data_IF_366274639694
#
_entry.id   IF_366274639694
#
_cell.length_a   1.000
_cell.length_b   1.000
_cell.length_c   1.000
_cell.angle_alpha   90.00
_cell.angle_beta   90.00
_cell.angle_gamma   90.00
#
_symmetry.space_group_name_H-M   'P 1'
#
loop_
_entity.id
_entity.type
_entity.pdbx_description
1 polymer ?
#
# COMPACT_ATOMS: atom_id res chain seq x y z
N UNK A 1 47.76 -8.17 -7.29
CA UNK A 1 47.00 -8.68 -5.56
C UNK A 1 46.63 -6.49 -5.53
N UNK A 2 46.93 -5.73 -6.01
CA UNK A 2 46.27 -4.83 -5.51
C UNK A 2 44.92 -4.44 -6.27
N UNK A 3 44.66 -4.62 -6.61
CA UNK A 3 42.97 -4.83 -7.89
C UNK A 3 41.73 -5.15 -6.96
N UNK A 4 42.09 -6.25 -5.79
CA UNK A 4 41.19 -7.08 -5.02
C UNK A 4 40.65 -5.85 -4.13
N UNK A 5 42.15 -5.61 -4.04
CA UNK A 5 41.80 -4.52 -2.23
C UNK A 5 41.45 -3.15 -2.48
N UNK A 6 41.05 -2.93 -4.10
CA UNK A 6 40.69 -1.25 -3.94
C UNK A 6 38.89 -1.63 -4.06
N UNK A 7 39.00 -2.82 -4.06
CA UNK A 7 37.16 -3.68 -4.66
C UNK A 7 36.60 -3.93 -3.55
N UNK A 8 37.31 -4.54 -2.30
CA UNK A 8 37.05 -4.43 -1.21
C UNK A 8 36.52 -2.99 -0.26
N UNK A 9 37.77 -1.84 -0.07
CA UNK A 9 37.36 -0.35 0.06
C UNK A 9 36.33 0.16 -0.18
N UNK A 10 35.70 -0.23 -1.47
CA UNK A 10 35.05 0.82 -2.07
C UNK A 10 33.37 -0.01 -2.12
N UNK A 11 33.46 -1.41 -2.36
CA UNK A 11 31.79 -1.97 -1.51
C UNK A 11 32.07 -1.86 0.34
N UNK A 12 32.76 -1.61 1.02
CA UNK A 12 33.09 -1.52 2.53
C UNK A 12 32.16 0.32 2.63
N UNK A 13 32.54 1.16 1.57
CA UNK A 13 32.20 2.54 1.46
C UNK A 13 30.74 2.36 1.02
N UNK A 14 30.44 1.86 0.25
CA UNK A 14 28.88 1.60 -0.55
C UNK A 14 28.55 1.17 0.73
N UNK A 15 28.46 -0.11 1.20
CA UNK A 15 27.64 -0.31 2.11
C UNK A 15 27.64 0.39 3.55
N UNK A 16 28.25 1.03 3.75
CA UNK A 16 28.77 1.95 5.00
C UNK A 16 28.00 3.31 4.88
N UNK A 17 27.84 3.77 3.50
CA UNK A 17 26.95 4.66 3.17
C UNK A 17 25.31 4.17 3.23
N UNK A 18 25.04 2.79 2.84
CA UNK A 18 23.66 2.33 2.97
C UNK A 18 23.15 2.18 4.01
N UNK A 19 24.21 1.77 4.98
CA UNK A 19 23.69 1.59 6.55
C UNK A 19 23.78 3.30 7.10
N UNK A 20 23.97 3.79 6.89
CA UNK A 20 24.30 5.14 7.53
C UNK A 20 22.81 5.77 6.93
N UNK A 21 22.54 5.82 5.46
CA UNK A 21 21.03 6.40 4.66
C UNK A 21 20.05 5.59 5.51
N UNK A 22 20.36 4.45 5.93
CA UNK A 22 18.82 3.44 6.21
C UNK A 22 18.92 3.86 8.07
N UNK A 23 19.59 4.14 8.29
CA UNK A 23 19.44 4.45 9.83
C UNK A 23 18.65 5.89 9.87
N UNK A 24 19.43 7.03 8.55
CA UNK A 24 18.93 8.37 9.13
C UNK A 24 17.62 8.14 8.43
N UNK A 25 16.77 7.56 7.22
CA UNK A 25 15.36 7.07 7.19
C UNK A 25 14.53 6.75 8.28
N UNK A 26 15.59 5.84 9.40
CA UNK A 26 14.64 4.76 9.88
C UNK A 26 14.42 6.12 11.56
N UNK A 27 15.61 6.71 11.59
CA UNK A 27 15.53 7.70 12.89
C UNK A 27 14.50 8.74 13.26
N UNK A 28 13.45 9.36 12.74
CA UNK A 28 12.16 9.88 12.99
C UNK A 28 11.20 8.72 13.36
N UNK A 29 11.31 7.48 12.85
CA UNK A 29 10.37 6.53 13.49
C UNK A 29 10.72 5.87 14.66
N UNK A 30 12.05 5.99 15.07
CA UNK A 30 12.56 5.48 16.06
C UNK A 30 12.80 6.23 17.46
N UNK A 31 12.45 7.44 16.91
CA UNK A 31 12.30 8.95 17.99
C UNK A 31 10.79 8.56 18.73
N UNK A 32 10.13 8.76 17.42
CA UNK A 32 8.30 8.76 17.54
C UNK A 32 8.38 8.04 18.56
N UNK A 33 8.34 6.46 18.63
CA UNK A 33 8.11 5.39 19.36
C UNK A 33 8.37 5.22 20.84
N UNK A 34 9.64 5.86 21.06
CA UNK A 34 9.95 6.05 22.47
C UNK A 34 9.10 7.37 22.88
N UNK A 35 8.62 8.59 22.23
CA UNK A 35 8.11 9.25 22.73
C UNK A 35 6.92 9.13 22.79
N UNK A 36 5.73 8.24 22.31
CA UNK A 36 4.48 7.92 22.66
C UNK A 36 4.28 6.86 23.76
N UNK A 37 5.21 6.43 24.69
CA UNK A 37 4.94 6.31 26.40
C UNK A 37 5.93 7.05 27.04
N UNK A 38 6.04 8.09 26.58
CA UNK A 38 6.30 9.50 27.51
C UNK A 38 4.92 10.12 28.37
N UNK A 39 4.89 9.96 29.77
CA UNK A 39 4.59 10.29 31.07
C UNK A 39 3.59 11.96 30.53
N UNK A 40 4.40 12.75 30.06
CA UNK A 40 4.58 14.64 30.13
C UNK A 40 3.44 14.49 29.07
N UNK A 41 2.42 15.57 29.02
CA UNK A 41 1.72 15.72 28.15
C UNK A 41 1.67 16.68 26.94
N UNK A 42 3.33 17.17 26.95
CA UNK A 42 4.15 17.51 25.74
C UNK A 42 5.02 16.14 25.15
N UNK A 43 5.35 16.68 23.85
CA UNK A 43 6.17 15.63 23.20
C UNK A 43 7.55 15.90 23.49
N UNK A 44 8.67 14.61 24.38
CA UNK A 44 9.44 15.34 24.66
C UNK A 44 10.67 14.17 24.48
N UNK A 45 11.51 14.23 23.81
CA UNK A 45 12.72 13.25 23.90
C UNK A 45 13.99 13.69 24.54
N UNK A 46 14.97 12.77 24.90
CA UNK A 46 14.21 11.73 25.48
C UNK A 46 13.19 11.63 26.45
N UNK A 47 12.16 10.53 26.48
CA UNK A 47 10.62 10.34 27.55
C UNK A 47 11.14 10.51 29.14
N UNK A 48 10.87 11.30 29.91
CA UNK A 48 10.79 11.39 31.66
C UNK A 48 10.30 10.09 32.21
N UNK A 49 10.31 9.08 31.36
CA UNK A 49 9.19 8.02 32.37
C UNK A 49 8.60 7.27 31.21
N UNK A 50 8.04 6.26 31.50
CA UNK A 50 6.99 5.21 31.10
C UNK A 50 5.05 4.77 31.57
N UNK A 51 4.81 5.47 30.09
CA UNK A 51 3.21 5.56 30.27
C UNK A 51 2.91 4.94 29.19
N UNK A 52 1.42 4.61 29.31
CA UNK A 52 0.46 3.43 28.11
C UNK A 52 -0.73 4.71 28.19
N UNK A 53 -0.64 5.44 28.84
CA UNK A 53 -1.83 6.33 29.20
C UNK A 53 -2.56 7.00 27.88
N UNK A 54 -1.27 7.36 26.55
CA UNK A 54 -1.64 7.61 25.45
C UNK A 54 -2.08 6.72 24.45
N UNK A 55 -2.31 5.73 24.32
CA UNK A 55 -2.63 4.16 24.17
C UNK A 55 -4.27 4.08 24.41
N UNK A 56 -3.99 4.15 25.77
CA UNK A 56 -5.67 4.04 26.85
C UNK A 56 -6.34 5.23 26.16
N UNK A 57 -5.76 6.99 25.98
CA UNK A 57 -6.51 7.20 25.98
C UNK A 57 -7.30 7.52 24.56
N UNK A 58 -6.61 7.03 23.44
CA UNK A 58 -7.07 6.55 22.00
C UNK A 58 -7.77 5.58 22.05
N UNK A 59 -8.01 4.59 22.65
CA UNK A 59 -9.21 3.89 22.96
C UNK A 59 -10.56 4.10 23.70
N UNK A 60 -10.29 5.30 24.37
CA UNK A 60 -11.59 5.85 24.78
C UNK A 60 -12.06 7.05 24.41
N UNK A 61 -11.26 7.99 23.15
CA UNK A 61 -11.57 8.47 22.71
C UNK A 61 -12.11 8.01 20.74
N UNK A 62 -13.92 8.37 21.07
CA UNK A 62 -14.28 7.44 20.04
C UNK A 62 -14.36 8.40 18.45
N UNK A 63 -13.35 9.30 18.55
CA UNK A 63 -13.11 9.72 16.82
C UNK A 63 -12.19 9.23 16.43
N UNK A 64 -11.24 8.91 17.59
CA UNK A 64 -9.73 8.32 17.19
C UNK A 64 -10.62 6.92 16.25
N UNK A 65 -11.05 5.95 17.22
CA UNK A 65 -11.32 4.92 17.16
C UNK A 65 -12.26 4.53 15.98
N UNK A 66 -13.23 5.80 15.30
CA UNK A 66 -14.12 5.93 14.34
C UNK A 66 -13.39 6.42 13.03
N UNK A 67 -12.17 7.30 13.11
CA UNK A 67 -11.68 7.37 11.96
C UNK A 67 -10.47 6.20 11.45
N UNK A 68 -9.80 5.29 12.76
CA UNK A 68 -9.60 4.04 12.47
C UNK A 68 -10.26 3.29 11.70
N UNK A 69 -11.17 3.12 12.37
CA UNK A 69 -11.90 1.90 11.54
C UNK A 69 -12.82 2.29 9.91
N UNK A 70 -12.89 3.68 9.50
CA UNK A 70 -13.21 3.94 8.74
C UNK A 70 -12.29 3.88 7.67
N UNK A 71 -10.86 4.58 7.97
CA UNK A 71 -10.10 4.26 7.19
C UNK A 71 -9.76 2.77 7.15
N UNK A 72 -9.95 1.95 8.04
CA UNK A 72 -9.79 0.11 7.79
C UNK A 72 -10.90 0.21 6.73
N UNK A 73 -11.91 0.23 6.34
CA UNK A 73 -13.27 -0.13 5.71
C UNK A 73 -12.81 0.37 4.67
N UNK A 74 -12.35 1.85 4.11
CA UNK A 74 -12.23 2.78 3.26
C UNK A 74 -11.03 1.98 2.37
N UNK A 75 -10.05 1.35 3.31
CA UNK A 75 -8.76 0.66 2.86
C UNK A 75 -9.17 -0.46 2.20
N UNK A 76 -10.40 -1.41 2.81
CA UNK A 76 -10.21 -2.75 2.63
C UNK A 76 -10.79 -2.68 1.02
N UNK A 77 -12.07 -1.88 1.07
CA UNK A 77 -12.31 -1.93 -0.49
C UNK A 77 -11.90 -1.37 -1.52
N UNK A 78 -11.20 -0.27 -1.20
CA UNK A 78 -10.56 0.26 -2.33
C UNK A 78 -9.12 -0.75 -2.80
N UNK A 79 -8.85 -1.30 -1.85
CA UNK A 79 -7.94 -2.71 -1.90
C UNK A 79 -8.42 -3.46 -3.05
N UNK A 80 -9.79 -4.04 -2.48
CA UNK A 80 -10.42 -5.16 -3.25
C UNK A 80 -10.60 -4.52 -5.02
N UNK A 81 -11.18 -3.73 -4.97
CA UNK A 81 -11.72 -2.74 -6.01
C UNK A 81 -10.27 -2.55 -6.94
N UNK A 82 -9.32 -1.72 -6.75
CA UNK A 82 -8.06 -1.59 -7.20
C UNK A 82 -7.70 -2.91 -7.97
N UNK A 83 -7.83 -4.07 -6.95
CA UNK A 83 -6.59 -5.48 -7.44
C UNK A 83 -7.68 -6.09 -8.23
N UNK A 84 -8.93 -5.68 -8.19
CA UNK A 84 -9.79 -6.53 -9.35
C UNK A 84 -9.78 -5.66 -10.52
N UNK A 85 -10.13 -4.53 -10.89
CA UNK A 85 -10.05 -3.73 -12.09
C UNK A 85 -8.56 -3.32 -12.18
N UNK A 86 -7.46 -3.87 -11.62
CA UNK A 86 -6.42 -3.46 -11.98
C UNK A 86 -5.69 -4.71 -12.80
N UNK A 87 -6.39 -5.56 -12.17
CA UNK A 87 -6.03 -7.16 -12.54
C UNK A 87 -6.35 -7.01 -13.93
N UNK A 88 -7.55 -6.98 -14.15
CA UNK A 88 -8.61 -7.10 -15.32
C UNK A 88 -7.74 -5.95 -16.20
N UNK A 89 -7.47 -5.07 -16.60
CA UNK A 89 -6.79 -3.79 -16.71
C UNK A 89 -5.41 -4.32 -17.48
N UNK A 90 -4.40 -4.91 -16.27
CA UNK A 90 -3.11 -5.71 -17.06
C UNK A 90 -3.37 -6.92 -17.39
N UNK A 91 -4.43 -7.75 -17.19
CA UNK A 91 -4.13 -9.03 -18.53
C UNK A 91 -4.78 -8.19 -19.80
N UNK A 92 -6.16 -7.43 -20.01
CA UNK A 92 -6.23 -6.57 -20.78
C UNK A 92 -5.12 -5.80 -21.80
N UNK A 93 -4.15 -5.25 -21.05
CA UNK A 93 -2.51 -4.54 -21.48
C UNK A 93 -1.56 -5.43 -21.92
N UNK A 94 -2.04 -6.73 -21.45
CA UNK A 94 -0.73 -8.12 -21.81
C UNK A 94 -1.24 -8.81 -22.86
N UNK A 95 -2.64 -9.14 -22.63
CA UNK A 95 -2.52 -10.16 -23.55
C UNK A 95 -4.37 -9.85 -24.68
N UNK A 96 -4.57 -8.81 -24.23
CA UNK A 96 -5.53 -8.11 -25.14
C UNK A 96 -5.08 -7.03 -26.19
N UNK A 97 -5.86 -7.07 -27.21
CA UNK A 97 -5.43 -6.24 -28.24
C UNK A 97 -6.51 -4.99 -28.23
N UNK A 98 -5.68 -4.01 -27.10
CA UNK A 98 -6.85 -2.88 -26.93
C UNK A 98 -6.27 -1.80 -28.06
N UNK A 99 -7.34 -1.35 -28.46
CA UNK A 99 -7.13 0.15 -29.69
C UNK A 99 -6.82 0.81 -28.38
N UNK A 100 -5.92 1.80 -29.04
CA UNK A 100 -5.95 2.99 -27.74
C UNK A 100 -4.96 2.38 -26.21
N UNK A 101 -4.33 1.52 -26.69
CA UNK A 101 -3.15 1.02 -25.41
C UNK A 101 -2.54 2.01 -25.06
N UNK A 102 -1.66 2.68 -25.52
CA UNK A 102 -1.18 4.10 -25.15
C UNK A 102 -2.16 4.94 -23.81
N UNK A 103 -2.52 4.76 -24.74
CA UNK A 103 -3.68 5.95 -23.88
C UNK A 103 -4.30 5.36 -22.52
N UNK A 104 -4.69 4.25 -22.59
CA UNK A 104 -5.05 3.59 -21.26
C UNK A 104 -3.39 3.99 -20.24
N UNK A 105 -2.45 3.26 -20.57
CA UNK A 105 -1.40 3.07 -20.31
C UNK A 105 -1.39 4.68 -19.43
N UNK A 106 -1.47 6.09 -20.35
CA UNK A 106 -1.31 7.30 -19.68
C UNK A 106 -2.44 7.30 -19.05
N UNK A 107 -3.58 7.02 -18.93
CA UNK A 107 -4.75 7.28 -17.61
C UNK A 107 -4.40 6.63 -16.66
N UNK A 108 -3.90 5.44 -16.43
CA UNK A 108 -3.33 4.72 -15.64
C UNK A 108 -2.41 5.38 -14.60
N UNK A 109 -1.19 5.95 -15.29
CA UNK A 109 -0.04 6.60 -14.31
C UNK A 109 -0.63 7.75 -14.32
N UNK A 110 -1.82 8.92 -15.27
CA UNK A 110 -2.19 9.90 -14.68
C UNK A 110 -2.32 10.18 -13.27
N UNK A 111 -2.91 9.70 -12.48
CA UNK A 111 -3.21 10.02 -10.80
C UNK A 111 -1.37 10.18 -10.05
N UNK A 112 -0.10 9.51 -10.53
CA UNK A 112 0.78 9.47 -10.12
C UNK A 112 1.80 10.85 -10.54
N UNK A 113 0.92 10.87 -11.70
CA UNK A 113 1.85 12.11 -12.47
C UNK A 113 1.34 13.65 -12.01
N UNK A 114 0.04 13.46 -11.86
CA UNK A 114 -0.92 14.73 -11.45
C UNK A 114 -0.53 15.02 -9.91
N UNK A 115 0.19 16.60 -9.89
CA UNK A 115 0.23 16.72 -8.03
C UNK A 115 -1.15 16.41 -7.54
N UNK A 116 -0.85 16.04 -6.31
CA UNK A 116 -1.84 15.11 -5.49
C UNK A 116 -2.70 16.25 -5.18
N UNK A 117 -2.41 17.74 -4.52
CA UNK A 117 -3.31 18.42 -3.93
C UNK A 117 -3.96 18.69 -5.38
N UNK A 118 -3.44 19.20 -6.64
CA UNK A 118 -4.83 19.39 -7.80
C UNK A 118 -5.75 18.28 -8.40
N UNK A 119 -5.28 17.19 -7.99
CA UNK A 119 -5.92 15.81 -7.78
C UNK A 119 -6.95 15.71 -7.08
N UNK A 120 -6.69 16.21 -6.08
CA UNK A 120 -7.74 16.04 -4.50
C UNK A 120 -8.53 17.21 -4.81
N UNK A 121 -8.35 18.33 -5.07
CA UNK A 121 -9.84 19.02 -5.75
C UNK A 121 -10.46 18.93 -6.78
N UNK A 122 -9.67 18.47 -7.82
CA UNK A 122 -10.23 18.16 -8.81
C UNK A 122 -11.42 17.02 -8.44
N UNK A 123 -11.05 15.93 -7.80
CA UNK A 123 -11.87 14.95 -6.68
C UNK A 123 -12.88 15.62 -5.88
N UNK A 124 -12.32 16.26 -5.59
CA UNK A 124 -13.75 17.05 -4.88
C UNK A 124 -14.62 17.81 -5.48
N UNK A 125 -14.40 18.92 -6.28
CA UNK A 125 -15.43 19.37 -7.28
C UNK A 125 -16.29 18.48 -7.99
N UNK A 126 -16.06 17.70 -8.26
CA UNK A 126 -16.40 16.37 -8.80
C UNK A 126 -17.79 15.78 -8.39
N UNK A 127 -17.12 15.49 -6.42
CA UNK A 127 -17.24 14.41 -5.44
C UNK A 127 -18.64 15.05 -5.20
N UNK A 128 -18.40 15.99 -4.70
CA UNK A 128 -19.47 17.96 -4.00
C UNK A 128 -20.76 17.78 -5.47
N UNK A 129 -20.54 17.91 -6.61
CA UNK A 129 -21.75 17.90 -7.55
C UNK A 129 -22.32 16.43 -7.51
N UNK A 130 -21.55 15.21 -7.07
CA UNK A 130 -22.68 13.77 -7.21
C UNK A 130 -22.95 13.55 -5.84
N UNK A 131 -22.39 14.05 -4.63
CA UNK A 131 -23.03 14.06 -3.13
C UNK A 131 -22.04 13.07 -2.68
N UNK A 132 -21.31 12.61 -3.06
CA UNK A 132 -20.18 11.78 -2.61
C UNK A 132 -18.72 12.10 -1.53
N UNK A 133 -18.50 13.31 -1.65
CA UNK A 133 -18.07 13.87 -0.69
C UNK A 133 -18.90 13.56 1.11
N UNK A 134 -17.88 13.13 1.93
CA UNK A 134 -17.79 12.38 3.15
C UNK A 134 -18.63 10.80 3.15
N UNK A 135 -18.48 10.06 2.07
CA UNK A 135 -19.37 8.99 1.65
C UNK A 135 -18.63 7.51 1.59
N UNK A 136 -18.96 6.62 1.66
CA UNK A 136 -17.46 5.66 2.08
C UNK A 136 -17.36 5.23 0.82
N UNK A 137 -18.09 5.25 -0.32
CA UNK A 137 -18.46 5.26 -1.61
C UNK A 137 -17.22 6.27 -2.22
N UNK A 138 -17.53 7.53 -2.04
CA UNK A 138 -16.42 9.01 -2.40
C UNK A 138 -15.25 8.55 -2.28
N UNK A 139 -14.67 8.27 -0.63
CA UNK A 139 -13.81 7.81 -0.55
C UNK A 139 -13.07 6.05 -0.81
N UNK A 140 -13.77 5.25 -1.31
CA UNK A 140 -13.34 4.01 -1.60
C UNK A 140 -13.29 3.99 -3.79
N UNK A 141 -14.08 5.04 -4.06
CA UNK A 141 -13.74 5.49 -5.48
C UNK A 141 -12.55 6.08 -5.74
N UNK A 142 -12.20 7.48 -5.00
CA UNK A 142 -10.79 7.96 -4.57
C UNK A 142 -9.66 7.25 -4.45
N UNK A 143 -9.90 6.74 -3.47
CA UNK A 143 -8.37 5.78 -3.04
C UNK A 143 -8.14 4.62 -3.93
N UNK A 144 -9.39 4.08 -4.55
CA UNK A 144 -9.38 3.01 -5.99
C UNK A 144 -8.09 3.29 -7.14
N UNK A 145 -8.91 5.23 -7.48
CA UNK A 145 -8.24 5.91 -8.49
C UNK A 145 -6.85 6.06 -8.13
N UNK A 146 -6.39 6.32 -7.18
CA UNK A 146 -4.86 6.32 -6.26
C UNK A 146 -4.13 4.99 -6.34
N UNK A 147 -4.55 4.05 -6.22
CA UNK A 147 -4.21 2.64 -5.47
C UNK A 147 -3.87 2.20 -7.09
N UNK A 148 -4.80 2.50 -8.15
CA UNK A 148 -4.53 1.72 -9.29
C UNK A 148 -2.93 1.05 -9.97
N UNK A 149 -2.85 2.76 -9.92
CA UNK A 149 -1.24 2.18 -10.94
C UNK A 149 -0.28 1.40 -10.33
N UNK A 150 -0.18 1.58 -9.01
CA UNK A 150 0.65 0.62 -8.22
C UNK A 150 0.06 -1.03 -8.24
N UNK A 151 -0.94 -0.87 -8.28
CA UNK A 151 -1.80 -2.65 -8.51
C UNK A 151 -1.86 -2.69 -10.11
N UNK A 152 -1.58 -1.99 -10.95
CA UNK A 152 -1.46 -2.42 -12.39
C UNK A 152 0.11 -2.77 -13.08
N UNK A 153 0.69 -1.53 -11.66
CA UNK A 153 2.43 -1.90 -11.97
C UNK A 153 3.09 -3.49 -11.34
N UNK A 154 2.06 -3.60 -10.62
CA UNK A 154 2.61 -5.05 -9.57
C UNK A 154 2.58 -6.11 -10.12
N UNK A 155 0.87 -6.16 -10.79
CA UNK A 155 0.64 -7.40 -11.58
C UNK A 155 0.87 -7.37 -12.61
N UNK A 156 1.36 -6.04 -13.89
CA UNK A 156 2.28 -6.56 -14.88
C UNK A 156 3.58 -7.15 -15.19
N UNK A 157 4.09 -6.77 -13.46
CA UNK A 157 5.21 -7.06 -13.20
C UNK A 157 5.18 -8.99 -12.64
N UNK A 158 4.52 -9.27 -11.84
CA UNK A 158 4.10 -11.18 -12.12
C UNK A 158 3.62 -11.68 -13.28
N UNK A 159 2.78 -10.99 -14.54
CA UNK A 159 2.74 -12.01 -15.59
C UNK A 159 3.53 -11.40 -16.52
N UNK A 160 4.36 -10.19 -16.82
CA UNK A 160 5.58 -10.79 -17.17
C UNK A 160 6.59 -12.07 -16.68
N UNK A 161 7.10 -12.16 -15.25
CA UNK A 161 7.55 -13.12 -15.26
C UNK A 161 6.99 -15.23 -15.52
N UNK A 162 5.89 -14.42 -16.05
CA UNK A 162 4.51 -16.00 -15.80
C UNK A 162 4.88 -16.58 -17.74
N UNK A 163 5.55 -17.78 -17.88
CA UNK A 163 5.80 -18.28 -19.36
C UNK A 163 3.91 -18.69 -19.72
N UNK A 164 3.39 -17.65 -20.42
CA UNK A 164 2.80 -17.53 -21.44
C UNK A 164 2.53 -19.05 -22.64
N UNK A 165 3.35 -20.08 -22.29
CA UNK A 165 3.45 -21.20 -22.69
C UNK A 165 2.57 -21.95 -21.78
N UNK A 166 2.17 -21.99 -20.69
CA UNK A 166 1.36 -22.51 -20.05
C UNK A 166 0.20 -22.28 -20.55
N UNK A 167 -0.53 -20.78 -20.69
CA UNK A 167 -1.53 -20.26 -21.01
C UNK A 167 -2.21 -21.21 -22.08
N UNK A 168 -1.43 -21.30 -23.77
CA UNK A 168 -1.57 -21.87 -24.62
C UNK A 168 -1.34 -23.57 -24.82
N UNK A 169 -0.99 -23.99 -23.91
CA UNK A 169 -0.56 -25.56 -23.41
C UNK A 169 -1.69 -25.67 -22.92
N UNK A 170 -2.57 -25.13 -21.94
CA UNK A 170 -3.85 -25.56 -21.47
C UNK A 170 -5.29 -25.04 -22.68
N UNK A 171 -5.03 -24.22 -23.62
CA UNK A 171 -5.92 -24.06 -24.60
C UNK A 171 -5.61 -24.83 -25.41
N UNK A 172 -4.95 -25.41 -25.82
CA UNK A 172 -4.25 -26.87 -27.10
C UNK A 172 -5.02 -28.10 -26.12
N UNK A 173 -4.90 -28.03 -25.30
CA UNK A 173 -6.09 -28.95 -24.24
C UNK A 173 -7.54 -28.94 -24.22
N UNK A 174 -8.15 -27.96 -24.98
CA UNK A 174 -9.22 -27.55 -24.89
C UNK A 174 -9.85 -27.41 -23.76
N UNK A 175 -9.21 -26.18 -23.07
CA UNK A 175 -9.36 -25.57 -22.00
C UNK A 175 -10.04 -24.37 -22.41
N UNK A 176 -11.30 -23.89 -22.15
CA UNK A 176 -11.88 -22.32 -22.53
C UNK A 176 -11.35 -21.00 -21.65
N UNK A 177 -10.75 -20.17 -21.99
CA UNK A 177 -10.13 -18.70 -21.71
C UNK A 177 -10.58 -18.66 -20.12
N UNK A 178 -11.49 -18.68 -19.72
CA UNK A 178 -11.75 -18.78 -18.38
C UNK A 178 -11.45 -19.46 -17.34
N UNK A 179 -11.48 -21.09 -17.92
CA UNK A 179 -10.42 -21.69 -17.01
C UNK A 179 -9.53 -22.00 -17.48
N UNK A 180 -8.40 -21.30 -17.87
CA UNK A 180 -6.81 -21.23 -18.29
C UNK A 180 -7.12 -20.05 -17.04
N UNK A 181 -7.27 -18.95 -17.30
CA UNK A 181 -7.28 -18.03 -16.06
C UNK A 181 -7.40 -18.44 -14.24
N UNK A 182 -8.54 -19.33 -14.58
CA UNK A 182 -8.67 -19.85 -13.01
C UNK A 182 -8.13 -20.39 -12.45
N UNK A 183 -7.70 -21.67 -13.81
CA UNK A 183 -6.36 -22.68 -12.92
C UNK A 183 -5.45 -22.39 -13.43
N UNK A 184 -4.61 -21.83 -14.07
CA UNK A 184 -3.34 -21.49 -14.51
C UNK A 184 -2.97 -20.15 -14.21
N UNK A 185 -3.30 -18.86 -14.53
CA UNK A 185 -3.16 -17.56 -14.82
C UNK A 185 -2.99 -16.99 -13.30
N UNK A 186 -4.28 -17.17 -12.69
CA UNK A 186 -4.41 -16.80 -11.40
C UNK A 186 -3.70 -17.63 -10.24
N UNK A 187 -3.63 -18.71 -10.09
CA UNK A 187 -2.90 -19.53 -9.19
C UNK A 187 -1.08 -18.82 -9.44
N UNK A 188 -0.65 -18.90 -10.75
CA UNK A 188 0.71 -18.38 -10.67
C UNK A 188 0.67 -16.72 -10.36
N UNK A 189 -0.14 -16.13 -11.05
CA UNK A 189 -0.27 -14.70 -10.18
C UNK A 189 -0.45 -14.30 -8.99
N UNK A 190 -0.59 -15.03 -8.63
CA UNK A 190 -1.74 -14.53 -6.88
C UNK A 190 -0.02 -14.57 -5.92
N UNK A 191 0.70 -14.59 -6.03
CA UNK A 191 1.36 -14.08 -4.79
C UNK A 191 1.69 -12.76 -5.28
N UNK A 192 1.94 -12.42 -6.48
CA UNK A 192 2.02 -10.60 -7.09
C UNK A 192 0.45 -10.04 -6.84
N UNK A 193 -0.77 -10.37 -7.31
CA UNK A 193 -1.71 -10.18 -6.40
C UNK A 193 -2.20 -10.05 -4.79
N UNK A 194 -1.88 -10.64 -4.24
CA UNK A 194 -1.64 -10.42 -2.69
C UNK A 194 -0.74 -9.55 -2.29
N UNK A 195 0.23 -9.24 -2.94
CA UNK A 195 1.60 -7.96 -2.88
C UNK A 195 0.72 -6.98 -3.65
N UNK A 196 0.14 -6.88 -4.27
CA UNK A 196 -0.87 -5.57 -5.60
C UNK A 196 -1.88 -4.76 -4.38
N UNK A 197 -2.54 -6.09 -3.44
CA UNK A 197 -3.96 -6.26 -2.51
C UNK A 197 -3.29 -4.71 -1.60
N UNK A 198 -2.01 -5.58 -0.52
CA UNK A 198 -1.36 -5.01 -0.05
C UNK A 198 -0.89 -3.88 0.11
N UNK A 199 -0.07 -3.24 -0.60
CA UNK A 199 0.43 -1.88 -1.71
C UNK A 199 -0.46 -1.24 -1.58
N UNK A 200 -1.84 -1.77 -2.16
CA UNK A 200 -3.46 -0.72 -2.54
C UNK A 200 -3.73 -0.58 -0.99
N UNK A 201 -3.85 -1.22 -0.14
CA UNK A 201 -4.51 -1.20 1.32
C UNK A 201 -3.74 -0.20 1.96
N UNK A 202 -2.60 -0.12 1.93
CA UNK A 202 -1.31 1.07 2.91
C UNK A 202 -1.63 2.18 2.10
N UNK A 203 -1.58 2.09 0.68
CA UNK A 203 -1.89 3.75 0.28
C UNK A 203 -2.84 4.23 0.40
N UNK A 204 -4.45 3.29 0.38
CA UNK A 204 -5.82 3.98 1.10
C UNK A 204 -5.60 4.31 1.88
N UNK A 205 -4.82 3.48 2.95
CA UNK A 205 -4.77 3.52 4.75
C UNK A 205 -4.15 4.85 4.71
N UNK A 206 -3.21 5.25 4.55
CA UNK A 206 -2.46 6.48 4.53
C UNK A 206 -2.25 7.29 4.20
N UNK A 207 -3.57 7.86 3.28
CA UNK A 207 -4.12 8.61 2.66
C UNK A 207 -4.42 9.71 2.67
N UNK A 208 -3.84 10.83 3.08
CA UNK A 208 -3.92 12.07 3.83
C UNK A 208 -4.61 13.16 2.94
N UNK A 209 -4.00 13.56 1.94
CA UNK A 209 -4.46 14.77 0.78
C UNK A 209 -5.72 14.56 0.66
N UNK A 210 -6.07 13.53 -0.61
CA UNK A 210 -7.70 13.83 -0.85
C UNK A 210 -8.37 13.27 0.28
N UNK A 211 -7.91 12.75 1.40
CA UNK A 211 -9.22 12.41 2.44
C UNK A 211 -9.42 14.23 3.02
N UNK A 212 -8.26 14.61 2.99
CA UNK A 212 -8.68 16.11 3.37
C UNK A 212 -9.38 16.89 3.11
N UNK A 213 -9.46 17.36 1.72
CA UNK A 213 -10.97 17.30 0.80
C UNK A 213 -11.92 17.03 1.16
N UNK A 214 -12.18 16.04 0.93
CA UNK A 214 -13.28 14.94 0.54
C UNK A 214 -14.26 14.27 2.07
N UNK A 215 -13.47 14.24 2.83
CA UNK A 215 -14.28 14.40 4.66
C UNK A 215 -15.18 15.02 4.67
N UNK A 216 -16.01 14.93 5.70
CA UNK A 216 -17.25 15.59 6.11
C UNK A 216 -16.72 15.71 7.86
N UNK A 217 -17.72 16.48 8.81
CA UNK A 217 -17.75 16.41 9.99
C UNK A 217 -17.35 15.27 10.80
N UNK A 218 -18.01 14.44 10.45
CA UNK A 218 -19.06 13.08 11.02
C UNK A 218 -17.54 12.09 10.31
N UNK A 219 -17.23 12.05 9.16
CA UNK A 219 -16.81 10.55 8.30
C UNK A 219 -15.10 11.20 7.99
N UNK A 220 -13.96 10.85 8.81
CA UNK A 220 -12.47 11.42 8.56
C UNK A 220 -12.14 10.48 8.87
N UNK A 221 -11.03 10.17 7.66
CA UNK A 221 -9.92 8.90 7.94
C UNK A 221 -9.10 9.14 9.18
N UNK A 222 -8.08 8.30 9.58
CA UNK A 222 -7.06 8.75 10.20
C UNK A 222 -6.03 9.29 9.81
N UNK A 223 -5.32 9.71 9.15
CA UNK A 223 -4.68 10.36 8.86
C UNK A 223 -5.33 11.84 8.41
N UNK A 224 -6.55 12.22 8.20
CA UNK A 224 -7.29 13.50 8.22
C UNK A 224 -7.64 13.48 9.88
N UNK A 225 -7.87 13.17 10.47
CA UNK A 225 -7.87 13.35 12.22
C UNK A 225 -6.20 13.65 12.66
N UNK A 226 -5.14 12.84 12.56
CA UNK A 226 -4.48 13.17 12.36
C UNK A 226 -3.84 14.41 12.01
N UNK A 227 -4.21 15.23 10.76
CA UNK A 227 -4.07 16.27 10.75
C UNK A 227 -4.25 17.45 11.21
N UNK A 228 -5.83 17.34 12.02
CA UNK A 228 -6.61 17.96 12.36
C UNK A 228 -5.59 18.52 14.03
N UNK A 229 -5.55 17.29 14.77
CA UNK A 229 -4.95 16.92 16.03
C UNK A 229 -3.50 17.79 16.03
N UNK A 230 -2.38 18.09 14.84
CA UNK A 230 -1.47 18.85 14.66
C UNK A 230 -2.14 20.46 15.01
N UNK A 231 -3.15 20.69 14.04
CA UNK A 231 -3.35 22.14 14.08
C UNK A 231 -3.81 22.60 15.40
N UNK A 232 -4.83 21.66 16.35
CA UNK A 232 -5.14 21.90 17.59
C UNK A 232 -4.67 21.76 18.46
N UNK A 233 -3.44 20.64 18.92
CA UNK A 233 -3.14 20.11 19.95
C UNK A 233 -1.67 19.26 19.70
N UNK A 234 -0.84 19.22 19.49
CA UNK A 234 0.48 18.38 19.62
C UNK A 234 -0.08 17.65 20.97
N UNK A 235 -0.75 16.87 20.72
CA UNK A 235 -0.71 15.75 22.13
C UNK A 235 0.33 14.39 21.40
N UNK A 236 0.52 14.13 22.70
CA UNK A 236 1.16 12.93 22.43
C UNK A 236 0.48 11.32 21.86
N UNK A 237 -0.60 11.44 21.86
CA UNK A 237 -1.91 10.99 21.36
C UNK A 237 -1.27 10.13 20.58
N UNK A 238 -0.76 11.99 19.47
CA UNK A 238 -0.70 11.49 18.06
C UNK A 238 0.74 10.53 17.84
N UNK A 239 1.46 10.97 18.84
CA UNK A 239 2.52 9.61 18.39
C UNK A 239 2.54 8.05 18.38
N UNK A 240 1.37 7.85 19.59
CA UNK A 240 1.33 6.79 20.15
C UNK A 240 0.69 6.44 18.73
N UNK A 241 -0.71 6.90 18.15
CA UNK A 241 -1.23 6.46 16.92
C UNK A 241 -0.50 6.54 15.73
N UNK A 242 0.80 6.79 15.81
CA UNK A 242 1.75 6.80 14.40
C UNK A 242 2.42 5.85 14.74
N UNK A 243 2.76 5.62 16.17
CA UNK A 243 3.61 4.37 16.34
C UNK A 243 2.81 2.81 16.00
N UNK A 244 1.22 3.13 16.50
CA UNK A 244 0.66 1.89 16.08
C UNK A 244 0.56 1.82 14.42
N UNK A 245 0.18 2.83 14.00
CA UNK A 245 0.24 2.85 12.19
C UNK A 245 1.42 2.54 12.23
N UNK A 246 2.20 2.57 12.17
CA UNK A 246 3.81 1.57 11.83
C UNK A 246 4.09 0.22 12.04
N UNK A 247 3.37 -0.11 13.40
CA UNK A 247 3.51 -1.42 13.88
C UNK A 247 2.49 -1.95 12.52
N UNK A 248 1.14 -1.33 12.64
CA UNK A 248 0.26 -1.96 11.75
C UNK A 248 1.06 -2.29 10.47
N UNK A 249 1.31 -1.19 9.67
CA UNK A 249 1.89 -1.48 8.46
C UNK A 249 2.83 -2.39 7.93
N UNK A 250 4.16 -2.24 9.31
CA UNK A 250 5.00 -3.47 9.54
C UNK A 250 4.22 -4.62 9.46
N UNK A 251 3.47 -4.86 9.84
CA UNK A 251 3.00 -6.31 10.21
C UNK A 251 1.96 -6.53 9.10
N UNK A 252 1.24 -5.49 8.67
CA UNK A 252 0.96 -6.25 7.37
C UNK A 252 1.58 -6.72 6.22
N UNK A 253 3.21 -5.83 6.13
CA UNK A 253 4.09 -6.13 5.14
C UNK A 253 4.40 -7.52 5.16
N UNK A 254 4.76 -7.85 7.34
CA UNK A 254 5.32 -8.87 7.23
C UNK A 254 4.11 -10.31 6.92
N UNK A 255 2.94 -9.94 7.13
CA UNK A 255 1.63 -10.86 6.71
C UNK A 255 1.92 -11.27 5.47
N UNK A 256 2.07 -9.99 5.04
CA UNK A 256 2.14 -10.40 3.06
C UNK A 256 3.26 -11.22 2.43
N UNK A 257 4.20 -10.77 3.01
CA UNK A 257 5.55 -11.65 2.49
C UNK A 257 5.38 -12.91 3.02
N UNK A 258 5.22 -12.99 4.29
CA UNK A 258 4.45 -14.38 4.86
C UNK A 258 3.78 -15.23 3.97
N UNK A 259 2.70 -14.86 3.69
CA UNK A 259 1.80 -15.07 2.49
C UNK A 259 2.16 -15.64 0.88
N UNK A 260 2.78 -14.20 0.42
CA UNK A 260 3.68 -14.73 -0.74
C UNK A 260 4.91 -16.17 -0.49
N UNK A 261 5.30 -16.03 0.53
CA UNK A 261 6.52 -16.91 0.78
C UNK A 261 5.33 -18.92 0.71
N UNK A 262 4.68 -18.60 1.71
CA UNK A 262 3.51 -20.02 1.29
C UNK A 262 2.94 -20.22 0.18
N UNK A 263 2.76 -19.04 -0.82
CA UNK A 263 2.30 -20.02 -1.81
C UNK A 263 3.07 -20.12 -3.23
N UNK A 264 4.02 -19.74 -3.02
CA UNK A 264 5.79 -19.70 -3.38
C UNK A 264 6.14 -21.29 -3.34
N UNK A 265 6.20 -21.18 -1.94
CA UNK A 265 6.39 -22.75 -1.35
C UNK A 265 5.72 -24.22 -1.92
N UNK A 266 4.36 -23.77 -2.06
CA UNK A 266 3.26 -24.62 -2.72
C UNK A 266 3.61 -24.60 -4.39
N UNK A 267 3.51 -23.81 -4.63
CA UNK A 267 3.83 -23.41 -6.57
C UNK A 267 4.75 -24.45 -6.78
N UNK A 268 6.19 -24.45 -5.88
CA UNK A 268 7.11 -25.28 -6.38
C UNK A 268 7.20 -26.80 -5.77
N UNK A 269 6.13 -27.15 -4.75
CA UNK A 269 6.24 -28.65 -4.35
C UNK A 269 5.16 -29.21 -5.01
N UNK A 270 4.74 -28.15 -6.19
CA UNK A 270 3.82 -29.02 -7.20
C UNK A 270 4.12 -29.06 -8.79
N UNK A 271 5.49 -28.10 -8.71
CA UNK A 271 5.86 -28.30 -10.35
C UNK A 271 7.29 -29.47 -10.09
N UNK A 272 7.34 -30.05 -9.24
CA UNK A 272 8.09 -31.24 -8.87
C UNK A 272 9.30 -30.65 -8.81
N UNK A 273 10.64 -31.63 -7.97
CA UNK A 273 11.94 -31.28 -8.31
C UNK A 273 12.41 -31.34 -9.37
N UNK A 274 12.78 -30.26 -10.70
CA UNK A 274 13.49 -30.09 -12.06
C UNK A 274 13.32 -29.30 -12.68
N UNK A 275 11.96 -27.96 -12.37
CA UNK A 275 12.13 -27.11 -13.01
C UNK A 275 12.62 -25.62 -11.98
N UNK A 276 14.15 -25.27 -12.54
CA UNK A 276 14.30 -24.42 -11.89
C UNK A 276 13.72 -23.39 -12.98
N UNK A 277 13.78 -22.11 -12.05
CA UNK A 277 12.87 -20.75 -12.61
C UNK A 277 14.00 -19.74 -13.72
#
# INVERSE_FOLDING_TARGET
MSAARGNRAGRMAVNAAAYAVTVFLLLPTLIIAPMSVGPERLLSFPPKGFSMRWYAEYFQDTEWVRATLFSAEAGVISAVCATVIGTMLSLALVRGRLPGKGLVELLVIGPVIVPHIALAVAMFLVFEQLRLTGTLLGFAMAHTVLALPFVVFTVLAALYRFDAELERAALSCGAGGFRVFRYVTLPLIAPGLISAALFAFVISFDEAVVSFFISDLDRKTLPRKMFEDIDYNISPTLAAVATMLTLLTIAALLLGYALKRGMERRARAVAGPGVEP
#
